data_IF_343650049923
#
_entry.id   IF_343650049923
#
_cell.length_a   1.000
_cell.length_b   1.000
_cell.length_c   1.000
_cell.angle_alpha   90.00
_cell.angle_beta   90.00
_cell.angle_gamma   90.00
#
_symmetry.space_group_name_H-M   'P 1'
#
loop_
_entity.id
_entity.type
_entity.pdbx_description
1 polymer ?
#
# COMPACT_ATOMS: atom_id res chain seq x y z
N UNK A 1 10.40 21.02 -56.83
CA UNK A 1 10.02 20.26 -55.82
C UNK A 1 9.39 20.87 -54.55
N UNK A 2 9.02 20.50 -54.28
CA UNK A 2 7.80 20.93 -52.56
C UNK A 2 8.70 20.03 -51.38
N UNK A 3 9.40 21.14 -50.72
CA UNK A 3 9.65 20.58 -49.22
C UNK A 3 9.19 20.84 -48.13
N UNK A 4 8.42 19.42 -47.97
CA UNK A 4 7.34 18.95 -46.94
C UNK A 4 8.03 19.45 -45.74
N UNK A 5 8.08 20.24 -45.00
CA UNK A 5 8.16 20.50 -43.26
C UNK A 5 7.70 19.48 -42.93
N UNK A 6 7.91 18.87 -42.03
CA UNK A 6 7.13 18.15 -41.03
C UNK A 6 7.60 18.36 -39.66
N UNK A 7 6.49 19.15 -38.92
CA UNK A 7 6.28 19.92 -37.73
C UNK A 7 5.90 19.20 -36.99
N UNK A 8 7.24 18.70 -36.14
CA UNK A 8 6.54 17.23 -35.05
C UNK A 8 6.31 18.26 -33.62
N UNK A 9 4.89 18.28 -33.31
CA UNK A 9 3.93 18.99 -32.67
C UNK A 9 4.42 18.59 -30.79
N UNK A 10 5.78 18.75 -30.44
CA UNK A 10 5.78 18.05 -29.19
C UNK A 10 4.65 18.39 -27.80
N UNK A 11 4.27 17.34 -27.96
CA UNK A 11 3.07 17.11 -26.62
C UNK A 11 3.93 17.70 -25.13
N UNK A 12 3.26 19.09 -24.89
CA UNK A 12 3.54 19.57 -23.56
C UNK A 12 3.03 18.59 -22.36
N UNK A 13 4.30 18.11 -21.89
CA UNK A 13 3.74 17.11 -20.84
C UNK A 13 3.34 18.02 -19.60
N UNK A 14 2.35 18.18 -19.18
CA UNK A 14 1.66 19.24 -18.30
C UNK A 14 2.27 18.33 -17.29
N UNK A 15 3.06 19.45 -16.50
CA UNK A 15 3.47 18.93 -14.88
C UNK A 15 2.11 17.98 -14.29
N UNK A 16 2.65 16.73 -13.81
CA UNK A 16 1.61 15.84 -12.77
C UNK A 16 2.06 17.30 -11.53
N UNK A 17 0.41 16.83 -11.38
CA UNK A 17 0.27 18.59 -10.13
C UNK A 17 -0.14 17.42 -8.81
N UNK A 18 1.27 17.09 -8.11
CA UNK A 18 1.11 16.00 -6.72
C UNK A 18 0.70 16.76 -5.85
N UNK A 19 -0.98 16.06 -5.45
CA UNK A 19 -1.13 16.36 -4.21
C UNK A 19 -0.48 16.88 -2.98
N UNK A 20 -0.52 17.68 -2.17
CA UNK A 20 0.61 17.55 -1.14
C UNK A 20 -0.40 16.62 0.23
N UNK A 21 -1.50 15.97 -0.10
CA UNK A 21 -2.04 15.34 0.63
C UNK A 21 -1.87 13.66 0.17
N UNK A 22 -1.05 13.38 -0.77
CA UNK A 22 -1.23 11.86 -1.13
C UNK A 22 0.77 12.02 -1.24
N UNK A 23 1.49 13.18 -0.71
CA UNK A 23 2.75 13.26 -0.07
C UNK A 23 2.74 13.26 1.12
N UNK A 24 1.92 13.39 1.81
CA UNK A 24 1.67 13.35 3.06
C UNK A 24 1.40 11.63 3.55
N UNK A 25 0.32 11.29 3.06
CA UNK A 25 0.07 9.81 3.01
C UNK A 25 1.21 8.71 2.51
N UNK A 26 2.20 8.79 1.80
CA UNK A 26 2.82 8.34 1.06
C UNK A 26 4.17 8.26 2.39
N UNK A 27 4.56 9.47 2.86
CA UNK A 27 5.40 9.59 4.19
C UNK A 27 5.12 8.95 5.08
N UNK A 28 4.22 9.00 5.56
CA UNK A 28 3.30 8.20 6.65
C UNK A 28 3.52 6.57 6.29
N UNK A 29 3.13 6.11 5.33
CA UNK A 29 3.23 4.87 4.93
C UNK A 29 4.86 4.40 4.72
N UNK A 30 5.89 4.87 4.76
CA UNK A 30 7.47 4.81 4.64
C UNK A 30 7.57 4.75 5.90
N UNK A 31 7.25 5.69 7.08
CA UNK A 31 7.01 5.29 8.33
C UNK A 31 7.19 3.81 8.89
N UNK A 32 5.92 3.59 8.47
CA UNK A 32 5.30 2.22 8.48
C UNK A 32 6.17 1.37 8.35
N UNK A 33 6.79 1.47 7.36
CA UNK A 33 7.60 0.79 6.95
C UNK A 33 8.92 0.20 7.75
N UNK A 34 9.24 1.55 7.86
CA UNK A 34 10.82 1.84 8.08
C UNK A 34 10.78 0.69 10.03
N UNK A 35 9.84 1.33 10.42
CA UNK A 35 9.49 0.65 12.11
C UNK A 35 9.07 -0.66 11.85
N UNK A 36 8.17 -1.07 10.55
CA UNK A 36 8.21 -2.50 10.31
C UNK A 36 9.10 -3.33 10.10
N UNK A 37 9.88 -3.67 9.13
CA UNK A 37 11.34 -3.88 9.10
C UNK A 37 12.47 -3.71 10.32
N UNK A 38 12.69 -2.44 11.55
CA UNK A 38 13.19 -2.76 12.45
C UNK A 38 12.34 -3.26 13.60
N UNK A 39 11.18 -3.27 13.41
CA UNK A 39 11.06 -4.86 14.56
C UNK A 39 11.36 -5.97 14.20
N UNK A 40 11.39 -6.27 13.18
CA UNK A 40 11.98 -7.70 12.88
C UNK A 40 13.56 -7.97 13.15
N UNK A 41 14.40 -6.80 12.83
CA UNK A 41 15.77 -6.47 13.42
C UNK A 41 15.88 -6.90 14.82
N UNK A 42 14.69 -6.10 16.13
CA UNK A 42 15.10 -6.22 16.80
C UNK A 42 14.41 -7.25 17.59
N UNK A 43 13.63 -8.00 16.84
CA UNK A 43 12.57 -8.94 17.31
C UNK A 43 13.34 -10.25 17.89
N UNK A 44 12.65 -10.70 19.16
CA UNK A 44 13.15 -11.87 19.33
C UNK A 44 12.85 -13.12 18.72
N UNK A 45 13.58 -14.32 18.64
CA UNK A 45 13.12 -15.60 18.17
C UNK A 45 11.45 -16.32 17.84
N UNK A 46 11.19 -15.86 18.95
CA UNK A 46 9.51 -16.21 19.20
C UNK A 46 8.71 -15.50 18.04
N UNK A 47 9.07 -13.91 17.79
CA UNK A 47 8.10 -13.13 17.41
C UNK A 47 8.87 -13.53 15.62
N UNK A 48 9.60 -14.27 15.22
CA UNK A 48 10.23 -14.29 13.99
C UNK A 48 9.56 -15.65 13.52
N UNK A 49 9.63 -16.69 14.41
CA UNK A 49 8.71 -17.90 14.34
C UNK A 49 7.56 -17.63 14.29
N UNK A 50 6.64 -16.82 15.10
CA UNK A 50 5.12 -16.65 14.86
C UNK A 50 5.07 -16.38 13.21
N UNK A 51 5.77 -15.02 13.02
CA UNK A 51 5.61 -14.79 11.59
C UNK A 51 6.21 -15.04 10.65
N UNK A 52 6.95 -16.33 10.60
CA UNK A 52 7.40 -17.70 9.72
C UNK A 52 6.05 -18.24 9.45
N UNK A 53 5.42 -19.05 10.63
CA UNK A 53 4.17 -19.65 10.64
C UNK A 53 2.57 -19.16 10.27
N UNK A 54 3.00 -17.65 9.93
CA UNK A 54 1.40 -16.61 9.22
C UNK A 54 1.70 -17.02 7.99
N UNK A 55 3.24 -16.60 7.80
CA UNK A 55 3.61 -16.60 6.14
C UNK A 55 3.49 -18.00 5.58
N UNK A 56 3.55 -19.11 6.09
CA UNK A 56 3.50 -20.53 5.62
C UNK A 56 2.06 -20.69 5.59
N UNK A 57 1.35 -20.32 6.44
CA UNK A 57 -0.06 -20.65 6.53
C UNK A 57 -0.63 -20.01 5.08
N UNK A 58 -0.54 -18.46 4.77
CA UNK A 58 -0.50 -17.60 3.68
C UNK A 58 -0.36 -18.38 2.62
N UNK A 59 0.95 -19.07 2.48
CA UNK A 59 1.69 -19.56 0.93
C UNK A 59 0.64 -21.03 1.07
N UNK A 60 0.42 -21.87 1.87
CA UNK A 60 -0.21 -22.99 1.89
C UNK A 60 -1.45 -23.31 1.22
N UNK A 61 -2.11 -22.13 1.74
CA UNK A 61 -3.49 -21.84 2.01
C UNK A 61 -3.70 -20.93 0.12
N UNK A 62 -2.65 -20.31 -0.67
CA UNK A 62 -2.53 -19.76 -2.17
C UNK A 62 -2.19 -21.23 -2.78
N UNK A 63 -1.54 -21.90 -2.49
CA UNK A 63 -1.25 -23.02 -3.19
C UNK A 63 -2.36 -24.17 -3.69
N UNK A 64 -2.82 -23.94 -2.90
CA UNK A 64 -4.58 -24.69 -3.10
C UNK A 64 -5.86 -23.98 -3.28
N UNK A 65 -5.76 -22.65 -3.51
CA UNK A 65 -6.52 -21.78 -3.76
C UNK A 65 -6.55 -21.62 -5.86
N UNK A 66 -7.48 -21.73 -6.09
CA UNK A 66 -7.63 -21.30 -8.18
C UNK A 66 -7.50 -19.59 -8.11
N UNK A 67 -6.94 -19.44 -8.82
CA UNK A 67 -6.86 -17.82 -9.15
C UNK A 67 -7.48 -16.91 -9.14
N UNK A 68 -8.76 -17.88 -9.66
CA UNK A 68 -9.97 -16.76 -9.18
C UNK A 68 -10.25 -16.57 -7.88
N UNK A 69 -10.30 -17.84 -7.21
CA UNK A 69 -10.64 -17.48 -5.30
C UNK A 69 -9.24 -16.78 -4.69
N UNK A 70 -8.46 -16.75 -5.42
CA UNK A 70 -6.95 -15.91 -4.62
C UNK A 70 -8.10 -14.44 -5.25
N UNK A 71 -8.16 -14.03 -6.17
CA UNK A 71 -8.38 -12.73 -6.28
C UNK A 71 -9.59 -12.32 -5.85
N UNK A 72 -10.55 -13.03 -5.63
CA UNK A 72 -12.06 -12.30 -4.91
C UNK A 72 -11.11 -12.45 -3.15
N UNK A 73 -10.48 -13.06 -2.71
CA UNK A 73 -9.70 -13.35 -1.13
C UNK A 73 -8.72 -11.54 -1.30
N UNK A 74 -8.05 -11.48 -2.22
CA UNK A 74 -7.65 -9.92 -2.34
C UNK A 74 -8.25 -9.09 -2.08
N UNK A 75 -9.33 -9.43 -3.07
CA UNK A 75 -10.52 -8.08 -3.21
C UNK A 75 -10.87 -7.96 -1.88
N UNK A 76 -11.66 -8.89 -1.10
CA UNK A 76 -12.17 -9.02 0.10
C UNK A 76 -11.18 -8.23 1.26
N UNK A 77 -9.76 -8.52 1.40
CA UNK A 77 -8.81 -7.81 2.34
C UNK A 77 -8.97 -6.77 1.67
N UNK A 78 -8.88 -6.25 0.54
CA UNK A 78 -8.81 -4.86 0.13
C UNK A 78 -9.98 -3.92 0.77
N UNK A 79 -11.20 -4.86 0.52
CA UNK A 79 -12.68 -4.18 1.01
C UNK A 79 -12.93 -3.29 2.77
N UNK A 80 -12.16 -4.21 3.45
CA UNK A 80 -11.79 -4.09 5.01
C UNK A 80 -11.50 -2.55 4.85
N UNK A 81 -10.29 -2.55 4.84
CA UNK A 81 -9.72 -1.13 5.00
C UNK A 81 -10.26 -0.19 4.46
N UNK A 82 -10.72 -0.18 2.97
CA UNK A 82 -11.36 0.80 1.93
C UNK A 82 -12.89 1.09 2.79
N UNK A 83 -13.82 0.58 3.48
CA UNK A 83 -15.15 0.20 4.16
C UNK A 83 -14.65 1.32 5.79
N UNK A 84 -13.28 1.02 6.94
CA UNK A 84 -12.63 1.75 7.52
C UNK A 84 -12.41 3.49 7.37
N UNK A 85 -11.68 3.27 6.22
CA UNK A 85 -11.21 4.61 5.42
C UNK A 85 -12.78 5.28 5.09
N UNK A 86 -13.63 4.84 4.56
CA UNK A 86 -14.79 5.86 4.27
C UNK A 86 -15.63 5.79 5.35
N UNK A 87 -15.60 5.07 6.79
CA UNK A 87 -16.69 5.92 7.83
C UNK A 87 -15.47 6.75 8.77
N UNK A 88 -14.53 6.60 8.14
CA UNK A 88 -13.67 7.86 8.81
C UNK A 88 -13.50 9.04 8.10
N UNK A 89 -14.05 9.05 6.90
CA UNK A 89 -13.78 10.27 5.88
C UNK A 89 -15.07 10.82 6.66
N UNK A 90 -16.07 10.44 6.58
CA UNK A 90 -17.38 11.03 6.96
C UNK A 90 -17.04 11.37 8.52
N UNK A 91 -16.70 11.64 9.40
CA UNK A 91 -16.00 12.29 10.43
C UNK A 91 -15.17 12.97 10.27
N UNK A 92 -15.29 14.13 11.22
CA UNK A 92 -13.99 15.36 11.76
C UNK A 92 -13.11 14.94 11.97
N UNK A 93 -13.34 13.80 12.74
CA UNK A 93 -12.44 13.28 13.70
C UNK A 93 -11.42 12.03 12.69
N UNK A 94 -11.94 11.94 11.30
CA UNK A 94 -11.27 10.85 10.62
C UNK A 94 -9.55 10.99 10.50
N UNK A 95 -9.19 12.48 10.23
CA UNK A 95 -7.65 12.57 10.03
C UNK A 95 -6.54 11.69 10.32
N UNK A 96 -7.05 11.40 11.79
CA UNK A 96 -5.55 10.65 12.90
C UNK A 96 -5.76 9.09 12.37
N UNK A 97 -7.05 8.94 12.13
CA UNK A 97 -7.32 7.46 12.05
C UNK A 97 -6.94 7.22 10.75
N UNK A 98 -7.39 7.44 9.36
CA UNK A 98 -6.41 7.83 8.36
C UNK A 98 -5.07 7.87 8.12
N UNK A 99 -4.31 8.76 9.05
CA UNK A 99 -3.17 8.51 9.20
C UNK A 99 -2.42 7.07 9.77
N UNK A 100 -2.83 7.01 11.00
CA UNK A 100 -3.00 5.33 11.47
C UNK A 100 -2.55 4.12 10.55
N UNK A 101 -4.03 3.91 9.53
CA UNK A 101 -4.50 3.17 8.89
C UNK A 101 -3.21 3.24 7.80
N UNK A 102 -2.64 4.01 7.18
CA UNK A 102 -1.29 4.04 5.96
C UNK A 102 -0.34 3.84 6.91
N UNK A 103 -0.50 4.43 8.47
CA UNK A 103 1.24 3.25 9.53
C UNK A 103 0.73 2.07 8.97
N UNK A 104 -0.09 1.59 9.83
CA UNK A 104 -0.08 0.60 9.95
C UNK A 104 -0.05 -0.59 8.50
N UNK A 105 -0.81 -0.36 7.34
CA UNK A 105 -0.32 -0.49 6.60
C UNK A 105 0.76 -1.19 5.61
N UNK A 106 1.54 0.24 5.98
CA UNK A 106 3.42 0.39 5.47
C UNK A 106 3.74 -0.48 6.81
N UNK A 107 3.94 -0.74 8.01
CA UNK A 107 4.14 -1.74 8.66
C UNK A 107 4.01 -3.30 8.36
N UNK A 108 2.82 -3.68 7.99
CA UNK A 108 2.26 -5.00 7.47
C UNK A 108 3.71 -5.04 6.27
N UNK A 109 3.37 -4.37 5.50
CA UNK A 109 4.42 -4.46 4.27
C UNK A 109 5.86 -4.53 4.98
N UNK A 110 6.58 -3.60 5.78
CA UNK A 110 7.74 -4.05 6.48
C UNK A 110 7.62 -5.21 6.94
N UNK A 111 6.99 -5.85 7.45
CA UNK A 111 6.84 -6.90 8.51
C UNK A 111 7.53 -8.04 7.45
N UNK A 112 6.65 -7.88 6.32
CA UNK A 112 6.47 -9.24 5.70
C UNK A 112 7.79 -8.71 4.30
N UNK A 113 8.12 -7.92 4.31
CA UNK A 113 9.89 -7.77 3.48
C UNK A 113 10.77 -8.33 4.23
N UNK A 114 10.89 -7.90 5.53
CA UNK A 114 11.72 -8.25 6.80
C UNK A 114 11.85 -9.80 7.11
N UNK A 115 10.29 -10.60 6.97
CA UNK A 115 10.69 -11.76 7.25
C UNK A 115 10.87 -12.40 6.56
N UNK A 116 10.67 -12.44 4.69
CA UNK A 116 11.74 -12.88 3.72
C UNK A 116 12.68 -12.68 3.44
N UNK A 117 13.49 -11.56 4.26
CA UNK A 117 14.44 -11.41 4.19
C UNK A 117 15.83 -12.11 5.25
N UNK A 118 14.93 -12.57 6.33
CA UNK A 118 15.35 -13.14 7.30
C UNK A 118 15.63 -14.63 6.77
N UNK A 119 14.27 -15.06 6.61
CA UNK A 119 13.84 -16.56 6.56
C UNK A 119 15.05 -17.35 4.89
N UNK A 120 14.85 -16.19 3.79
CA UNK A 120 15.67 -16.69 2.07
C UNK A 120 16.61 -15.15 2.33
N UNK A 121 17.37 -14.87 3.02
CA UNK A 121 17.85 -13.83 2.26
C UNK A 121 17.51 -13.28 1.48
N UNK A 122 19.20 -12.37 0.78
CA UNK A 122 18.92 -11.44 -0.28
C UNK A 122 17.92 -12.59 -1.84
N UNK A 123 17.75 -13.85 -1.73
CA UNK A 123 16.59 -14.59 -2.56
C UNK A 123 15.23 -14.53 -2.94
N UNK A 124 14.99 -14.37 -0.91
CA UNK A 124 13.89 -13.65 -0.30
C UNK A 124 13.17 -12.47 -1.02
N UNK A 125 13.95 -11.82 -0.91
CA UNK A 125 13.95 -10.27 -1.47
C UNK A 125 13.54 -10.71 -2.52
N UNK A 126 14.59 -10.91 -3.70
CA UNK A 126 14.31 -11.18 -5.10
C UNK A 126 12.87 -11.50 -5.33
N UNK A 127 12.36 -12.55 -4.75
CA UNK A 127 11.09 -13.01 -4.59
C UNK A 127 9.92 -12.44 -4.48
N UNK A 128 10.03 -11.95 -3.26
CA UNK A 128 9.30 -10.48 -2.91
C UNK A 128 8.88 -9.63 -3.70
N UNK A 129 10.54 -9.37 -4.16
CA UNK A 129 10.06 -8.14 -5.01
C UNK A 129 9.66 -8.15 -6.48
N UNK A 130 9.75 -9.60 -6.85
CA UNK A 130 9.18 -9.67 -8.61
C UNK A 130 7.28 -10.26 -8.07
N UNK A 131 7.34 -10.74 -7.35
CA UNK A 131 5.97 -11.23 -7.11
C UNK A 131 4.73 -10.37 -6.65
N UNK A 132 5.21 -10.02 -5.09
CA UNK A 132 4.91 -9.79 -3.86
C UNK A 132 4.97 -8.00 -4.35
N UNK A 133 5.63 -7.37 -4.66
CA UNK A 133 5.61 -6.07 -4.44
C UNK A 133 4.67 -5.23 -5.88
N UNK A 134 4.51 -5.85 -7.02
CA UNK A 134 3.36 -5.04 -7.78
C UNK A 134 2.17 -5.33 -6.71
N UNK A 135 1.82 -6.09 -6.24
CA UNK A 135 0.74 -6.68 -5.59
C UNK A 135 0.37 -5.33 -4.33
N UNK A 136 1.51 -5.33 -3.69
CA UNK A 136 1.58 -4.02 -2.36
C UNK A 136 1.86 -2.79 -2.87
N UNK A 137 2.15 -3.00 -3.85
CA UNK A 137 2.45 -1.07 -4.64
C UNK A 137 0.96 -0.81 -5.01
N UNK A 138 -0.46 -1.99 -6.10
CA UNK A 138 -1.33 -1.27 -6.32
C UNK A 138 -2.18 -1.04 -5.33
N UNK A 139 -2.23 -1.77 -4.31
CA UNK A 139 -2.86 -1.75 -2.85
C UNK A 139 -2.60 -0.31 -2.17
N UNK A 140 -1.26 -0.53 -2.24
CA UNK A 140 -1.04 1.12 -1.41
C UNK A 140 -1.08 2.59 -2.59
N UNK A 141 -1.44 2.40 -3.69
CA UNK A 141 -1.53 3.14 -4.30
C UNK A 141 -2.95 3.28 -4.28
N UNK A 142 -4.06 2.85 -4.16
CA UNK A 142 -5.64 2.49 -3.74
C UNK A 142 -5.66 2.96 -2.17
N UNK A 143 -5.13 2.76 -1.45
CA UNK A 143 -5.61 3.16 0.01
C UNK A 143 -5.42 4.51 0.05
N UNK A 144 -3.63 5.54 -0.67
CA UNK A 144 -3.73 6.44 -0.39
C UNK A 144 -4.64 6.77 -1.05
N UNK A 145 -5.05 7.27 -2.37
CA UNK A 145 -6.04 8.01 -2.93
C UNK A 145 -7.61 7.56 -2.40
N UNK A 146 -7.88 6.43 -2.10
CA UNK A 146 -8.74 6.24 -0.78
C UNK A 146 -9.02 7.14 0.37
N UNK A 147 -8.03 7.56 0.74
CA UNK A 147 -7.61 8.55 1.73
C UNK A 147 -7.65 9.49 2.11
N UNK A 148 -7.05 9.86 0.24
CA UNK A 148 -7.48 11.36 -0.05
C UNK A 148 -8.43 11.77 -0.25
N UNK A 149 -9.65 10.82 -0.72
CA UNK A 149 -10.82 11.28 -1.33
C UNK A 149 -11.71 10.84 -0.25
N UNK A 150 -11.27 10.07 0.95
CA UNK A 150 -12.15 10.42 2.42
C UNK A 150 -12.03 11.93 2.95
N UNK A 151 -10.58 11.87 2.53
CA UNK A 151 -10.74 13.74 3.38
C UNK A 151 -11.60 14.88 2.52
N UNK A 152 -11.44 14.32 1.44
CA UNK A 152 -12.24 15.52 0.53
C UNK A 152 -13.01 15.80 0.89
N UNK A 153 -14.08 14.50 1.38
CA UNK A 153 -15.32 13.95 1.54
C UNK A 153 -15.71 14.79 3.10
N UNK A 154 -14.75 14.49 3.91
CA UNK A 154 -14.72 15.45 5.07
C UNK A 154 -14.98 16.73 5.38
N UNK A 155 -14.01 18.05 4.19
CA UNK A 155 -13.90 18.97 4.16
C UNK A 155 -15.40 19.25 3.63
N UNK A 156 -15.58 18.46 2.32
CA UNK A 156 -16.89 19.47 1.46
C UNK A 156 -18.40 18.93 2.92
N UNK A 157 -18.21 18.03 3.34
CA UNK A 157 -19.44 18.27 4.61
C UNK A 157 -19.30 19.01 6.00
N UNK A 158 -18.06 19.41 6.40
CA UNK A 158 -17.44 20.29 6.97
C UNK A 158 -17.72 21.82 6.69
N UNK A 159 -17.78 22.26 5.13
CA UNK A 159 -17.86 23.22 4.52
C UNK A 159 -19.58 23.24 4.13
N UNK A 160 -20.20 22.47 4.43
CA UNK A 160 -21.84 22.78 3.58
C UNK A 160 -22.30 22.71 5.29
N UNK A 161 -21.65 23.12 6.53
CA UNK A 161 -22.32 23.15 8.30
C UNK A 161 -21.86 24.63 8.57
#
# INVERSE_FOLDING_TARGET
MFKKSVVIRAKRIKPIKLDYKVLLFFSLMICGIIIGVSLIKNGDSDFNGLLKSLIDSINNTKSNNSLFSCVLFILGWLLIPLIIAFFCGLSGLGLPFLALLNVLYGLICGLFCGSYYVNFGLQGIGFFSLVNLPCYAITAATLIKCCCESLKMSFNVFSFL
#
